data_IF_251731578743
#
_entry.id   IF_251731578743
#
_cell.length_a   1.000
_cell.length_b   1.000
_cell.length_c   1.000
_cell.angle_alpha   90.00
_cell.angle_beta   90.00
_cell.angle_gamma   90.00
#
_symmetry.space_group_name_H-M   'P 1'
#
loop_
_entity.id
_entity.type
_entity.pdbx_description
1 polymer ?
#
# COMPACT_ATOMS: atom_id res chain seq x y z
N UNK A 1 -2.30 -10.22 -28.29
CA UNK A 1 -1.20 -10.21 -27.33
C UNK A 1 -1.10 -9.36 -25.92
N UNK A 2 -0.20 -9.53 -24.97
CA UNK A 2 -0.38 -8.54 -23.57
C UNK A 2 0.99 -7.55 -23.64
N UNK A 3 1.05 -6.81 -24.03
CA UNK A 3 2.27 -5.65 -23.50
C UNK A 3 2.14 -5.34 -22.45
N UNK A 4 3.01 -5.65 -21.77
CA UNK A 4 3.61 -5.30 -20.22
C UNK A 4 4.29 -3.45 -20.39
N UNK A 5 3.53 -2.68 -19.78
CA UNK A 5 4.23 -1.76 -19.23
C UNK A 5 4.43 -0.93 -17.88
N UNK A 6 4.99 -0.01 -17.64
CA UNK A 6 5.08 0.76 -16.57
C UNK A 6 5.28 1.97 -16.77
N UNK A 7 4.49 2.93 -15.88
CA UNK A 7 4.02 4.13 -15.58
C UNK A 7 5.66 4.64 -14.86
N UNK A 8 6.34 6.10 -15.15
CA UNK A 8 7.36 6.42 -15.20
C UNK A 8 7.44 7.95 -14.28
N UNK A 9 6.37 8.10 -13.86
CA UNK A 9 5.68 9.47 -13.28
C UNK A 9 5.42 9.24 -12.11
N UNK A 10 5.08 9.58 -10.75
CA UNK A 10 4.16 9.14 -10.36
C UNK A 10 3.32 10.55 -9.74
N UNK A 11 1.74 9.70 -9.59
CA UNK A 11 0.58 10.35 -9.60
C UNK A 11 0.70 11.60 -8.89
N UNK A 12 -0.16 12.40 -9.21
CA UNK A 12 -0.71 13.84 -8.30
C UNK A 12 -1.54 13.18 -7.35
N UNK A 13 -1.46 13.43 -5.64
CA UNK A 13 -2.27 12.98 -4.72
C UNK A 13 -3.06 14.20 -4.52
N UNK A 14 -4.66 14.30 -4.22
CA UNK A 14 -5.37 14.80 -3.41
C UNK A 14 -6.31 14.14 -2.45
N UNK A 15 -5.79 14.65 -1.39
CA UNK A 15 -6.84 13.95 -0.17
C UNK A 15 -8.23 14.61 -0.17
N UNK A 16 -9.36 13.69 0.00
CA UNK A 16 -10.42 14.03 0.14
C UNK A 16 -11.08 13.77 1.76
N UNK A 17 -11.21 14.68 2.06
CA UNK A 17 -11.56 14.34 4.12
C UNK A 17 -13.21 14.45 3.60
N UNK A 18 -13.19 12.80 4.54
CA UNK A 18 -14.29 12.10 4.95
C UNK A 18 -15.11 11.82 3.81
N UNK A 19 -15.26 10.42 3.62
CA UNK A 19 -14.52 9.08 4.32
C UNK A 19 -13.14 9.56 4.03
N UNK A 20 -11.94 9.28 4.26
CA UNK A 20 -10.50 9.37 3.89
C UNK A 20 -10.49 8.31 2.76
N UNK A 21 -10.32 9.39 1.02
CA UNK A 21 -10.11 8.60 0.10
C UNK A 21 -8.86 9.47 -0.60
N UNK A 22 -8.07 9.04 -1.39
CA UNK A 22 -7.00 9.60 -2.38
C UNK A 22 -7.64 10.19 -3.47
N UNK A 23 -7.94 10.80 -4.36
CA UNK A 23 -8.07 10.93 -5.69
C UNK A 23 -6.38 10.96 -6.25
N UNK A 24 -5.98 9.69 -6.42
CA UNK A 24 -4.78 9.74 -7.78
C UNK A 24 -4.79 10.03 -9.32
N UNK A 25 -4.58 11.18 -9.88
CA UNK A 25 -4.26 11.52 -10.49
C UNK A 25 -2.62 11.29 -11.69
N UNK A 26 -2.75 10.23 -12.77
CA UNK A 26 -2.07 9.52 -13.69
C UNK A 26 -2.25 10.21 -14.79
N UNK A 27 -0.81 10.92 -15.32
CA UNK A 27 -0.62 10.92 -17.19
C UNK A 27 0.46 10.26 -17.55
N UNK A 28 0.64 10.12 -18.92
CA UNK A 28 1.86 10.01 -19.18
C UNK A 28 1.86 9.58 -20.40
N UNK A 29 3.27 9.30 -21.28
CA UNK A 29 2.99 8.51 -22.42
C UNK A 29 4.02 7.47 -21.81
N UNK A 30 3.11 6.34 -22.31
CA UNK A 30 3.85 4.36 -22.93
C UNK A 30 4.81 4.67 -23.98
N UNK A 31 5.88 4.15 -23.89
CA UNK A 31 7.25 4.01 -25.09
C UNK A 31 7.14 2.73 -25.20
N UNK A 32 7.15 1.79 -26.25
CA UNK A 32 7.86 0.67 -25.84
C UNK A 32 9.11 0.64 -26.30
N UNK A 33 10.19 -0.26 -25.50
CA UNK A 33 11.53 0.03 -24.77
C UNK A 33 12.32 0.24 -26.14
N UNK A 34 12.39 -1.23 -27.06
CA UNK A 34 13.16 -1.04 -28.84
C UNK A 34 12.31 -1.57 -29.44
N UNK A 35 10.92 -1.97 -29.52
CA UNK A 35 9.84 -1.96 -30.52
C UNK A 35 8.83 -1.78 -30.28
N UNK A 36 7.91 -1.41 -31.23
CA UNK A 36 6.69 -0.66 -31.34
C UNK A 36 5.49 -1.19 -30.42
N UNK A 37 4.80 -1.02 -29.22
CA UNK A 37 4.02 -1.49 -28.39
C UNK A 37 2.92 -2.41 -29.28
N UNK A 38 2.66 -1.97 -30.54
CA UNK A 38 1.92 -2.87 -30.98
C UNK A 38 2.07 -3.24 -33.05
N UNK A 39 2.32 -3.94 -33.84
CA UNK A 39 2.65 -3.62 -35.03
C UNK A 39 1.36 -4.76 -35.86
N UNK A 40 1.20 -4.36 -36.66
CA UNK A 40 -0.08 -5.01 -38.02
C UNK A 40 0.64 -5.23 -39.53
N UNK A 41 0.36 -6.20 -39.87
CA UNK A 41 1.19 -6.69 -40.99
C UNK A 41 -0.11 -7.48 -42.18
N UNK A 42 -1.63 -7.18 -41.95
CA UNK A 42 -2.37 -7.50 -42.47
C UNK A 42 -3.24 -6.33 -42.10
N UNK A 43 -4.50 -6.79 -44.00
CA UNK A 43 -5.57 -5.52 -43.39
C UNK A 43 -6.69 -6.15 -42.66
N UNK A 44 -6.96 -7.34 -41.77
CA UNK A 44 -7.79 -7.71 -40.86
C UNK A 44 -7.30 -6.79 -39.30
N UNK A 45 -8.51 -6.16 -38.97
CA UNK A 45 -8.49 -5.56 -37.47
C UNK A 45 -8.19 -6.75 -36.22
N UNK A 46 -6.75 -6.57 -35.82
CA UNK A 46 -6.02 -6.98 -35.02
C UNK A 46 -5.98 -6.33 -33.53
N UNK A 47 -5.91 -7.01 -32.02
CA UNK A 47 -6.52 -6.74 -30.75
C UNK A 47 -5.27 -6.88 -30.05
N UNK A 48 -4.68 -5.67 -29.56
CA UNK A 48 -3.39 -6.15 -28.08
C UNK A 48 -4.18 -5.24 -26.89
N UNK A 49 -3.60 -5.94 -25.85
CA UNK A 49 -3.62 -5.77 -24.58
C UNK A 49 -3.00 -4.84 -24.25
N UNK A 50 -3.21 -3.79 -23.76
CA UNK A 50 -1.70 -3.09 -23.07
C UNK A 50 -2.15 -2.96 -21.44
N UNK A 51 -1.07 -3.74 -20.42
CA UNK A 51 -1.39 -3.68 -19.15
C UNK A 51 -0.18 -2.98 -18.90
N UNK A 52 -0.93 -1.43 -18.29
CA UNK A 52 0.24 -0.57 -17.87
C UNK A 52 0.08 -0.57 -16.52
N UNK A 53 1.05 -0.94 -15.20
CA UNK A 53 1.28 -1.12 -13.60
C UNK A 53 1.67 1.01 -13.72
N UNK A 54 0.66 1.09 -12.61
CA UNK A 54 0.70 2.49 -12.03
C UNK A 54 1.95 2.57 -11.33
N UNK A 55 2.27 1.65 -10.70
CA UNK A 55 2.97 1.99 -9.67
C UNK A 55 2.58 2.13 -8.09
N UNK A 56 1.22 1.99 -7.75
CA UNK A 56 0.76 2.79 -6.88
C UNK A 56 -0.23 1.68 -6.01
N UNK A 57 0.51 1.48 -4.88
CA UNK A 57 -0.34 0.07 -4.30
C UNK A 57 -1.80 1.05 -3.19
N UNK A 58 -2.56 0.76 -3.33
CA UNK A 58 -3.70 1.18 -2.90
C UNK A 58 -4.93 0.17 -2.06
N UNK A 59 -5.79 0.31 -1.11
CA UNK A 59 -6.17 -0.32 -0.31
C UNK A 59 -7.88 -1.04 -1.26
N UNK A 60 -8.66 -0.14 -1.53
CA UNK A 60 -9.68 -0.47 -2.39
C UNK A 60 -9.99 0.48 -3.33
N UNK A 61 -9.88 0.33 -4.71
CA UNK A 61 -10.65 1.16 -5.65
C UNK A 61 -12.56 1.33 -5.33
N UNK A 62 -12.46 2.60 -5.15
CA UNK A 62 -13.43 3.20 -4.96
C UNK A 62 -14.35 2.98 -6.51
N UNK A 63 -13.69 4.53 -7.03
CA UNK A 63 -13.85 4.52 -8.43
C UNK A 63 -12.90 5.42 -9.35
N UNK A 64 -12.79 4.54 -10.45
CA UNK A 64 -12.08 5.03 -11.45
C UNK A 64 -12.57 5.97 -12.84
N UNK A 65 -11.89 6.64 -13.70
CA UNK A 65 -11.68 6.75 -15.18
C UNK A 65 -10.61 6.60 -15.71
N UNK A 66 -10.36 6.23 -16.91
CA UNK A 66 -9.09 6.73 -17.86
C UNK A 66 -9.75 6.07 -19.06
N UNK A 67 -7.95 7.30 -19.64
CA UNK A 67 -8.76 7.24 -20.98
C UNK A 67 -7.32 7.10 -21.73
N UNK A 68 -7.29 6.46 -22.53
CA UNK A 68 -6.01 5.66 -23.82
C UNK A 68 -6.20 6.66 -25.15
N UNK A 69 -5.06 7.16 -25.73
CA UNK A 69 -5.13 7.99 -27.08
C UNK A 69 -3.94 7.49 -27.64
N UNK A 70 -3.66 7.13 -28.99
CA UNK A 70 -2.56 7.53 -29.71
C UNK A 70 -1.91 8.31 -29.52
N UNK A 71 -0.35 8.67 -30.03
CA UNK A 71 0.07 9.47 -29.08
C UNK A 71 1.23 9.34 -30.48
N UNK A 72 1.38 8.62 -31.13
CA UNK A 72 2.69 8.07 -32.00
C UNK A 72 2.05 6.97 -33.11
N UNK A 73 1.76 6.99 -34.37
CA UNK A 73 1.81 5.78 -35.09
C UNK A 73 3.07 6.17 -36.28
N UNK A 74 3.46 5.01 -36.55
CA UNK A 74 4.62 4.41 -37.71
C UNK A 74 3.63 3.31 -38.90
N UNK A 75 4.36 3.97 -40.12
CA UNK A 75 3.75 2.94 -41.19
C UNK A 75 5.14 2.90 -42.12
N UNK A 76 5.07 1.33 -42.76
CA UNK A 76 6.45 1.62 -43.61
C UNK A 76 6.27 2.11 -45.31
N UNK A 77 4.95 2.38 -45.18
CA UNK A 77 4.55 2.97 -46.51
C UNK A 77 3.72 4.01 -46.43
N UNK A 78 2.56 4.55 -45.39
CA UNK A 78 2.09 5.34 -45.01
C UNK A 78 1.09 6.55 -46.21
N UNK A 79 0.15 5.29 -45.79
CA UNK A 79 -1.24 5.73 -46.95
C UNK A 79 -2.35 5.72 -45.89
N UNK A 80 -2.98 5.02 -45.51
CA UNK A 80 -4.14 5.18 -44.09
C UNK A 80 -3.88 3.85 -43.18
N UNK A 81 -4.88 4.13 -41.86
CA UNK A 81 -4.76 3.51 -41.20
C UNK A 81 -6.32 3.60 -40.42
N UNK A 82 -6.83 2.99 -39.51
CA UNK A 82 -7.74 2.60 -38.59
C UNK A 82 -6.79 2.25 -37.38
N UNK A 83 -7.39 2.84 -36.23
CA UNK A 83 -7.20 3.19 -34.63
C UNK A 83 -7.85 3.09 -33.77
N UNK A 84 -8.36 2.08 -32.93
CA UNK A 84 -9.49 2.48 -31.96
C UNK A 84 -8.66 2.01 -30.44
N UNK A 85 -8.98 2.87 -29.69
CA UNK A 85 -8.92 2.12 -28.01
C UNK A 85 -10.73 1.23 -27.54
N UNK A 86 -10.76 0.09 -27.34
CA UNK A 86 -11.98 -0.28 -27.74
C UNK A 86 -11.79 -0.42 -26.23
N UNK A 87 -11.58 -0.34 -25.02
CA UNK A 87 -11.56 -0.46 -23.91
C UNK A 87 -10.57 0.18 -22.76
N UNK A 88 -10.62 0.69 -21.66
CA UNK A 88 -10.00 1.76 -21.03
C UNK A 88 -10.25 1.13 -19.63
N UNK A 89 -9.72 0.54 -18.70
CA UNK A 89 -9.98 -0.08 -17.33
C UNK A 89 -9.13 0.39 -15.74
N UNK A 90 -9.24 0.58 -15.08
CA UNK A 90 -8.21 0.68 -13.85
C UNK A 90 -8.57 -0.78 -13.13
N UNK A 91 -7.90 -1.50 -12.90
CA UNK A 91 -7.57 -2.99 -12.07
C UNK A 91 -6.32 -3.00 -10.88
N UNK A 92 -6.99 -3.21 -9.82
CA UNK A 92 -5.90 -3.37 -9.25
C UNK A 92 -5.55 -4.87 -8.71
N UNK A 93 -4.24 -5.14 -8.74
CA UNK A 93 -3.54 -6.60 -8.26
C UNK A 93 -4.21 -7.23 -6.65
N UNK A 94 -5.06 -7.98 -6.40
CA UNK A 94 -5.76 -8.59 -5.37
C UNK A 94 -3.98 -9.12 -4.19
N UNK A 95 -3.06 -9.28 -4.89
CA UNK A 95 -2.07 -9.87 -3.86
C UNK A 95 -1.31 -8.74 -3.50
N UNK A 96 -0.88 -7.68 -4.39
CA UNK A 96 0.16 -6.65 -4.29
C UNK A 96 -0.63 -5.20 -3.93
N UNK A 97 -1.70 -5.05 -4.37
CA UNK A 97 -3.18 -3.91 -4.21
C UNK A 97 -2.27 -2.80 -5.13
N UNK A 98 -1.28 -3.18 -5.85
CA UNK A 98 -1.36 -2.10 -7.36
C UNK A 98 -1.90 -1.99 -8.56
N UNK A 99 -2.16 -0.85 -8.63
CA UNK A 99 -2.90 -0.07 -9.81
C UNK A 99 -2.46 -0.59 -11.49
N UNK A 100 -3.41 -1.14 -11.70
CA UNK A 100 -3.00 -1.21 -13.63
C UNK A 100 -3.89 -0.66 -14.24
N UNK A 101 -3.28 0.36 -15.58
CA UNK A 101 -4.42 0.45 -16.41
C UNK A 101 -4.82 -0.54 -17.48
N UNK A 102 -5.84 -1.26 -17.66
CA UNK A 102 -5.59 -2.05 -18.89
C UNK A 102 -6.56 -1.24 -19.80
N UNK A 103 -5.76 -1.54 -21.26
CA UNK A 103 -6.83 -0.95 -22.41
C UNK A 103 -6.38 -1.87 -23.68
N UNK A 104 -7.82 -2.22 -24.34
CA UNK A 104 -7.61 -3.02 -25.20
C UNK A 104 -7.61 -2.03 -26.37
N UNK A 105 -6.56 -2.02 -27.23
CA UNK A 105 -6.25 -1.16 -28.61
C UNK A 105 -6.36 -2.33 -29.44
N UNK A 106 -7.09 -1.82 -30.59
CA UNK A 106 -7.03 -1.84 -31.70
C UNK A 106 -6.44 -1.15 -33.20
N UNK A 107 -5.91 -2.41 -34.28
CA UNK A 107 -5.01 -1.80 -35.11
C UNK A 107 -5.50 -2.20 -36.07
N UNK A 108 -5.62 -1.50 -37.62
CA UNK A 108 -5.55 -1.94 -38.65
C UNK A 108 -4.76 -1.62 -39.68
N UNK A 109 -4.14 -2.26 -40.72
CA UNK A 109 -3.65 -1.93 -41.70
C UNK A 109 -4.48 -1.70 -43.14
N UNK A 110 -3.80 -0.62 -43.90
CA UNK A 110 -4.52 -0.64 -45.46
C UNK A 110 -4.46 -1.98 -46.28
N UNK A 111 -5.41 -1.85 -47.26
CA UNK A 111 -5.69 -3.25 -48.37
C UNK A 111 -3.61 -3.07 -48.87
N UNK A 112 -3.74 -4.37 -49.32
CA UNK A 112 -2.35 -4.77 -49.83
C UNK A 112 -1.98 -4.02 -51.02
N UNK A 113 -0.98 -3.69 -51.19
CA UNK A 113 -0.56 -2.84 -52.35
C UNK A 113 -0.29 -3.96 -53.48
N UNK A 114 0.23 -2.92 -54.52
CA UNK A 114 -0.39 -3.60 -56.10
C UNK A 114 0.97 -4.93 -56.07
N UNK A 115 1.63 -4.95 -55.23
CA UNK A 115 2.63 -6.11 -54.87
C UNK A 115 1.91 -7.53 -54.30
N UNK A 116 0.25 -7.45 -53.54
CA UNK A 116 0.34 -7.82 -53.10
C UNK A 116 0.55 -8.47 -51.43
N UNK A 117 1.47 -7.19 -51.10
CA UNK A 117 2.41 -7.11 -49.73
C UNK A 117 1.66 -5.96 -48.68
N UNK A 118 1.09 -6.55 -47.30
CA UNK A 118 0.58 -5.50 -47.15
C UNK A 118 1.73 -4.24 -45.64
N UNK A 119 1.58 -3.30 -45.83
CA UNK A 119 2.78 -2.53 -45.75
C UNK A 119 2.39 -2.65 -43.95
N UNK A 120 3.52 -2.58 -42.95
CA UNK A 120 3.13 -2.66 -41.57
C UNK A 120 2.82 -1.55 -41.38
N UNK A 121 2.03 -1.62 -39.59
CA UNK A 121 1.92 -0.49 -39.41
C UNK A 121 2.06 -0.84 -37.79
N UNK A 122 2.48 0.06 -37.06
CA UNK A 122 2.79 0.25 -35.48
C UNK A 122 2.36 1.24 -34.60
N UNK A 123 2.25 0.98 -33.41
CA UNK A 123 2.02 1.91 -32.58
C UNK A 123 3.59 2.31 -31.88
N UNK A 124 3.89 3.03 -31.61
CA UNK A 124 5.36 3.78 -30.83
C UNK A 124 4.83 4.13 -29.88
N UNK A 125 3.63 5.05 -29.76
CA UNK A 125 3.98 5.45 -28.11
C UNK A 125 2.46 5.95 -27.74
N UNK A 126 1.89 5.80 -27.05
CA UNK A 126 0.29 5.69 -26.53
C UNK A 126 0.13 6.85 -25.33
N UNK A 127 -0.74 7.45 -24.81
CA UNK A 127 -0.63 8.60 -24.11
C UNK A 127 -1.77 8.28 -23.09
N UNK A 128 -1.82 8.21 -21.79
CA UNK A 128 -2.89 7.37 -21.28
C UNK A 128 -3.42 9.07 -19.60
N UNK A 129 -4.50 8.83 -19.47
CA UNK A 129 -4.84 9.16 -17.98
C UNK A 129 -5.76 8.55 -17.35
N UNK A 130 -5.63 8.58 -16.46
CA UNK A 130 -6.14 8.00 -15.26
C UNK A 130 -6.28 8.72 -14.09
N UNK A 131 -7.90 8.37 -13.50
CA UNK A 131 -8.09 9.43 -12.49
C UNK A 131 -8.91 8.25 -11.06
N UNK A 132 -8.06 7.61 -9.96
CA UNK A 132 -8.36 6.94 -9.45
C UNK A 132 -9.06 7.33 -8.24
N UNK A 133 -10.01 7.06 -7.37
CA UNK A 133 -10.32 7.52 -6.33
C UNK A 133 -10.56 6.32 -5.30
N UNK A 134 -9.40 6.15 -4.22
CA UNK A 134 -9.26 5.38 -3.68
C UNK A 134 -9.39 5.42 -2.39
N UNK A 135 -9.92 4.48 -1.47
CA UNK A 135 -9.99 4.09 -0.29
C UNK A 135 -8.85 4.06 0.05
N UNK A 136 -8.10 5.42 1.26
CA UNK A 136 -7.21 5.37 2.35
C UNK A 136 -7.61 4.54 3.66
N UNK A 137 -7.29 3.31 3.49
CA UNK A 137 -7.77 1.90 4.73
C UNK A 137 -6.35 2.78 5.61
N UNK A 138 -6.65 3.57 6.80
CA UNK A 138 -6.01 4.24 7.81
C UNK A 138 -5.17 2.82 8.59
N UNK A 139 -3.68 3.25 8.17
CA UNK A 139 -2.61 1.74 9.21
C UNK A 139 -3.04 1.80 10.20
N UNK A 140 -3.58 0.58 10.91
CA UNK A 140 -3.96 0.44 12.39
C UNK A 140 -3.17 -0.59 13.10
N UNK A 141 -2.75 -0.36 14.00
CA UNK A 141 -2.12 -1.12 15.04
C UNK A 141 -3.43 -1.15 16.35
N UNK A 142 -3.59 -2.52 16.83
CA UNK A 142 -4.76 -2.83 17.93
C UNK A 142 -4.55 -4.34 18.71
N UNK A 143 -4.96 -3.52 19.55
CA UNK A 143 -4.15 -4.56 21.22
C UNK A 143 -4.74 -4.41 22.23
N UNK A 144 -4.59 -5.57 22.73
CA UNK A 144 -4.78 -5.12 25.04
C UNK A 144 -3.77 -4.83 25.37
N UNK A 145 -3.62 -4.03 26.66
CA UNK A 145 -3.27 -4.10 27.81
C UNK A 145 -3.82 -4.95 28.82
N UNK A 146 -2.68 -5.34 29.34
CA UNK A 146 -3.09 -6.09 30.62
C UNK A 146 -2.41 -6.44 31.90
N UNK A 147 -2.77 -6.31 32.95
CA UNK A 147 -1.96 -6.49 34.49
C UNK A 147 -2.88 -6.56 35.76
N UNK A 148 -2.25 -7.47 36.74
CA UNK A 148 -3.41 -7.84 37.54
C UNK A 148 -3.01 -6.46 38.36
N UNK A 149 -4.40 -6.02 39.17
CA UNK A 149 -4.67 -5.16 39.87
C UNK A 149 -3.77 -5.22 41.53
N UNK A 150 -3.23 -6.61 41.50
CA UNK A 150 -2.28 -6.64 43.02
C UNK A 150 -1.21 -6.48 43.03
N UNK A 151 -0.54 -6.05 41.31
CA UNK A 151 0.51 -6.17 41.59
C UNK A 151 0.72 -4.64 40.99
N UNK A 152 -0.06 -3.80 40.22
CA UNK A 152 0.12 -2.41 39.93
C UNK A 152 -1.49 -1.56 39.85
N UNK A 153 -0.87 -0.13 39.95
CA UNK A 153 -2.43 0.77 40.35
C UNK A 153 -2.33 1.32 39.21
N UNK A 154 -3.53 1.78 38.80
CA UNK A 154 -3.75 3.53 37.62
C UNK A 154 -4.75 4.08 38.44
N UNK A 155 -3.83 5.36 39.02
CA UNK A 155 -4.79 6.07 39.95
C UNK A 155 -5.42 6.90 39.04
N UNK A 156 -4.81 7.52 37.91
CA UNK A 156 -6.13 8.22 37.52
C UNK A 156 -5.16 7.98 35.45
N UNK A 157 -6.17 8.51 34.80
CA UNK A 157 -6.43 8.12 33.20
C UNK A 157 -5.66 9.46 32.52
N UNK A 158 -5.32 9.07 31.52
CA UNK A 158 -4.12 8.12 30.98
C UNK A 158 -3.05 7.81 31.74
N UNK A 159 -3.27 6.44 32.00
CA UNK A 159 -2.35 5.65 32.44
C UNK A 159 -0.90 5.13 32.17
N UNK A 160 -1.22 4.79 30.67
CA UNK A 160 -0.42 4.22 29.81
C UNK A 160 -0.32 5.14 28.80
N UNK A 161 0.70 5.04 27.94
CA UNK A 161 0.50 5.60 26.53
C UNK A 161 1.21 4.21 25.57
N UNK A 162 0.88 4.29 24.48
CA UNK A 162 1.15 3.03 23.36
C UNK A 162 1.41 4.34 22.08
N UNK A 163 3.02 3.08 21.35
CA UNK A 163 3.57 4.49 20.23
C UNK A 163 4.40 3.11 19.36
N UNK A 164 4.54 3.37 18.39
CA UNK A 164 5.32 2.82 16.87
C UNK A 164 5.87 3.13 16.61
N UNK A 165 7.22 2.82 16.92
CA UNK A 165 8.84 3.58 16.74
C UNK A 165 9.24 3.03 15.29
N UNK A 166 9.84 3.25 14.90
CA UNK A 166 10.48 2.53 13.60
C UNK A 166 11.90 1.86 13.96
N UNK A 167 12.72 0.56 13.56
CA UNK A 167 13.12 -0.39 13.87
C UNK A 167 14.82 0.61 13.39
N UNK A 168 15.59 0.53 14.38
CA UNK A 168 16.96 1.11 14.07
C UNK A 168 17.77 -0.56 14.32
N UNK A 169 17.97 -1.41 13.42
CA UNK A 169 19.11 -2.32 12.93
C UNK A 169 20.32 -2.29 13.32
N UNK A 170 21.04 -3.00 14.05
CA UNK A 170 22.59 -3.10 14.56
C UNK A 170 23.49 -3.31 13.01
N UNK A 171 24.26 -2.77 13.12
CA UNK A 171 25.26 -3.08 12.08
C UNK A 171 25.57 -4.91 11.50
N UNK A 172 25.86 -5.15 10.51
CA UNK A 172 27.06 -5.92 10.38
C UNK A 172 28.12 -6.36 11.09
N UNK A 173 27.83 -7.38 11.84
CA UNK A 173 28.86 -7.86 12.59
C UNK A 173 28.59 -7.87 14.49
N UNK A 174 27.68 -7.46 14.85
CA UNK A 174 27.24 -7.41 15.68
C UNK A 174 26.14 -8.69 16.46
N UNK A 175 25.57 -9.56 17.14
CA UNK A 175 24.75 -10.22 17.55
C UNK A 175 23.60 -9.56 17.25
N UNK A 176 22.64 -10.45 16.06
CA UNK A 176 21.34 -9.64 15.53
C UNK A 176 20.62 -9.26 16.46
N UNK A 177 20.07 -8.30 16.32
CA UNK A 177 19.21 -7.59 17.10
C UNK A 177 18.20 -6.39 16.44
N UNK A 178 17.73 -5.83 17.22
CA UNK A 178 16.76 -4.12 16.58
C UNK A 178 16.91 -3.30 17.91
N UNK A 179 16.73 -2.36 17.86
CA UNK A 179 16.51 -1.25 18.38
C UNK A 179 15.16 -0.75 18.43
N UNK A 180 14.40 -0.04 19.13
CA UNK A 180 13.34 1.01 18.52
C UNK A 180 13.73 2.37 18.46
N UNK A 181 13.46 2.80 17.71
CA UNK A 181 14.00 3.98 16.49
C UNK A 181 13.20 4.89 17.02
N UNK A 182 12.98 6.42 16.48
CA UNK A 182 12.16 7.76 16.88
C UNK A 182 10.55 6.63 16.41
N UNK A 183 9.58 7.71 17.21
CA UNK A 183 8.16 7.72 17.35
C UNK A 183 7.24 8.31 15.75
N UNK A 184 7.25 6.78 15.54
CA UNK A 184 6.19 7.32 14.09
C UNK A 184 5.25 7.63 14.31
N UNK A 185 4.75 7.06 15.03
CA UNK A 185 2.79 7.36 15.45
C UNK A 185 2.59 6.88 16.88
N UNK A 186 1.67 7.80 17.63
CA UNK A 186 1.03 7.30 18.93
C UNK A 186 -0.47 6.60 18.67
N UNK A 187 -0.66 6.09 19.82
CA UNK A 187 -2.49 5.58 19.99
C UNK A 187 -2.97 6.23 21.08
N UNK A 188 -4.46 5.68 20.69
CA UNK A 188 -5.10 6.10 22.20
C UNK A 188 -5.21 4.73 23.23
N UNK A 189 -5.31 4.84 24.08
CA UNK A 189 -5.29 4.03 25.14
C UNK A 189 -6.68 4.03 25.85
N UNK A 190 -7.77 3.01 25.95
CA UNK A 190 -9.02 3.23 26.78
C UNK A 190 -8.58 3.01 27.93
N UNK A 191 -9.83 3.69 28.84
CA UNK A 191 -9.43 3.37 30.21
C UNK A 191 -9.77 1.83 30.61
N UNK A 192 -9.37 1.07 31.33
CA UNK A 192 -9.25 -0.30 31.76
C UNK A 192 -10.80 -0.48 32.52
N UNK A 193 -11.08 -2.21 32.23
CA UNK A 193 -12.09 -2.80 32.65
C UNK A 193 -11.43 -3.91 33.40
N UNK A 194 -11.91 -3.69 35.17
CA UNK A 194 -11.57 -4.86 35.65
C UNK A 194 -12.24 -5.59 35.71
N UNK A 195 -11.67 -7.58 35.81
CA UNK A 195 -12.51 -8.76 35.30
C UNK A 195 -11.74 -9.62 36.13
N UNK A 196 -11.64 -10.29 37.26
CA UNK A 196 -11.51 -11.37 37.96
C UNK A 196 -9.95 -10.74 38.52
N UNK A 197 -10.13 -9.62 38.84
CA UNK A 197 -8.29 -9.27 39.30
C UNK A 197 -7.64 -8.65 38.34
N UNK A 198 -7.94 -8.75 37.11
CA UNK A 198 -7.33 -8.57 35.74
C UNK A 198 -7.80 -6.99 35.32
N UNK A 199 -6.73 -6.29 35.10
CA UNK A 199 -7.18 -4.99 34.20
C UNK A 199 -7.11 -4.97 33.25
N UNK A 200 -7.75 -4.66 31.94
CA UNK A 200 -7.63 -4.64 30.84
C UNK A 200 -8.15 -3.39 30.43
N UNK A 201 -7.24 -3.46 29.01
CA UNK A 201 -7.13 -1.64 28.72
C UNK A 201 -7.02 -1.54 27.05
N UNK A 202 -7.93 -1.18 26.26
CA UNK A 202 -7.77 -1.89 25.01
C UNK A 202 -6.95 -0.39 24.00
N UNK A 203 -6.42 -0.55 23.20
CA UNK A 203 -5.34 0.14 22.53
C UNK A 203 -6.07 0.93 21.25
N UNK A 204 -5.48 1.35 20.31
CA UNK A 204 -5.44 1.61 18.93
C UNK A 204 -4.02 2.71 18.58
N UNK A 205 -3.23 2.67 17.70
CA UNK A 205 -2.49 3.53 16.95
C UNK A 205 -2.74 3.76 15.53
N UNK A 206 -3.54 4.63 14.89
CA UNK A 206 -3.52 5.44 13.60
C UNK A 206 -2.55 6.06 12.44
N UNK A 207 -2.35 5.67 11.75
CA UNK A 207 -1.50 6.71 10.81
C UNK A 207 0.14 5.70 11.12
N UNK A 208 0.47 4.79 11.03
CA UNK A 208 1.29 4.13 10.76
C UNK A 208 1.91 4.15 9.34
N UNK A 209 3.15 4.15 9.32
CA UNK A 209 3.72 4.28 7.64
C UNK A 209 3.41 2.81 7.19
N UNK A 210 3.33 2.52 6.03
CA UNK A 210 3.38 1.37 5.45
C UNK A 210 4.74 0.82 4.42
N UNK A 211 5.21 -0.01 4.43
CA UNK A 211 6.28 -0.93 4.27
C UNK A 211 7.46 -0.31 5.15
N UNK A 212 7.15 0.44 6.27
CA UNK A 212 8.14 0.66 7.29
C UNK A 212 8.10 -0.87 8.58
N UNK A 213 9.17 -1.12 8.81
CA UNK A 213 9.10 -2.02 10.19
C UNK A 213 9.05 -1.02 11.38
N UNK A 214 7.70 -1.38 12.04
CA UNK A 214 7.98 -1.00 13.78
C UNK A 214 7.83 -1.89 14.58
N UNK A 215 8.41 -1.30 15.92
CA UNK A 215 7.69 -2.09 17.04
C UNK A 215 7.08 -1.37 18.10
N UNK A 216 5.94 -1.72 18.90
CA UNK A 216 5.06 -1.28 20.00
C UNK A 216 5.60 -1.00 21.12
N UNK A 217 5.31 0.12 21.38
CA UNK A 217 6.08 0.15 23.10
C UNK A 217 5.28 0.61 23.82
N UNK A 218 4.87 0.21 25.01
CA UNK A 218 3.81 0.39 25.88
C UNK A 218 5.38 1.42 27.09
N UNK A 219 4.33 2.69 27.33
CA UNK A 219 5.16 3.42 28.48
C UNK A 219 3.99 3.53 30.01
N UNK A 220 4.72 3.22 30.71
CA UNK A 220 4.18 3.84 31.58
C UNK A 220 3.52 5.40 32.29
N UNK A 221 2.87 5.86 32.33
CA UNK A 221 2.86 7.41 32.87
C UNK A 221 2.99 7.60 34.27
N UNK A 222 2.78 8.58 35.06
CA UNK A 222 3.40 8.70 36.38
C UNK A 222 2.31 8.36 37.25
N UNK A 223 0.76 8.31 36.72
CA UNK A 223 -0.10 7.90 37.45
C UNK A 223 -0.49 6.19 37.13
N UNK A 224 0.45 4.96 36.81
CA UNK A 224 0.69 3.74 36.87
C UNK A 224 1.98 3.49 37.72
N UNK A 225 1.35 2.98 39.01
CA UNK A 225 1.97 2.77 39.97
C UNK A 225 2.06 1.43 40.02
N UNK A 226 3.77 0.49 40.54
CA UNK A 226 4.00 -0.35 40.86
C UNK A 226 3.39 -0.68 42.59
N UNK A 227 2.50 -1.57 42.97
CA UNK A 227 1.93 -1.96 44.81
C UNK A 227 3.65 -2.50 44.98
N UNK A 228 4.25 -3.65 44.21
CA UNK A 228 4.79 -4.21 44.98
C UNK A 228 6.33 -4.59 43.87
N UNK A 229 7.32 -4.77 44.06
CA UNK A 229 8.31 -5.29 43.48
C UNK A 229 9.30 -4.14 42.84
N UNK A 230 10.25 -4.34 42.28
CA UNK A 230 11.38 -3.47 41.66
C UNK A 230 11.09 -2.98 40.26
N UNK A 231 10.77 -3.63 39.48
CA UNK A 231 10.93 -3.33 37.93
C UNK A 231 9.82 -3.44 37.31
N UNK A 232 9.03 -2.67 36.76
CA UNK A 232 7.99 -2.56 35.68
C UNK A 232 8.21 -2.99 34.42
N UNK A 233 7.67 -4.18 33.72
CA UNK A 233 8.31 -4.22 32.40
C UNK A 233 6.70 -4.50 31.56
N UNK A 234 6.48 -4.10 30.31
CA UNK A 234 5.73 -4.57 29.09
C UNK A 234 6.28 -5.64 28.27
N UNK A 235 5.32 -6.69 28.70
CA UNK A 235 6.06 -8.15 27.96
C UNK A 235 5.02 -8.12 26.41
N UNK A 236 5.12 -8.52 25.39
CA UNK A 236 4.12 -8.58 24.25
C UNK A 236 3.82 -10.09 24.37
N UNK A 237 2.58 -10.08 24.78
CA UNK A 237 1.64 -11.44 24.73
C UNK A 237 1.37 -12.01 23.32
N UNK A 238 1.27 -13.20 22.75
CA UNK A 238 0.78 -14.59 21.77
C UNK A 238 2.33 -14.04 20.60
N UNK A 239 2.02 -15.23 19.26
CA UNK A 239 3.16 -14.92 18.61
C UNK A 239 2.86 -14.54 17.51
N UNK A 240 2.72 -13.17 17.53
CA UNK A 240 2.46 -11.80 16.76
C UNK A 240 3.60 -11.19 16.67
N UNK A 241 4.10 -10.92 14.73
CA UNK A 241 5.33 -10.68 14.25
C UNK A 241 6.16 -9.58 15.27
N UNK A 242 7.35 -9.49 15.21
CA UNK A 242 8.54 -8.19 15.91
C UNK A 242 9.44 -7.98 15.59
N UNK A 243 9.85 -7.18 14.89
CA UNK A 243 8.90 -5.89 14.01
C UNK A 243 7.85 -6.56 13.54
N UNK A 244 6.95 -5.30 13.22
CA UNK A 244 5.81 -5.47 12.33
C UNK A 244 5.98 -4.83 11.10
N UNK A 245 5.54 -5.00 10.28
CA UNK A 245 5.08 -4.39 8.98
C UNK A 245 3.73 -4.05 7.97
N UNK A 246 3.36 -3.13 8.16
CA UNK A 246 1.85 -3.18 7.60
C UNK A 246 2.07 -2.59 6.18
N UNK A 247 1.22 -3.41 5.70
CA UNK A 247 1.05 -3.26 3.85
C UNK A 247 -0.66 -2.67 3.72
N UNK A 248 -0.50 -2.24 2.26
CA UNK A 248 -1.75 -1.94 1.87
C UNK A 248 -3.19 -2.63 1.97
N UNK A 249 -2.47 -4.36 1.49
CA UNK A 249 -3.20 -5.23 1.93
C UNK A 249 -3.26 -6.12 3.23
N UNK A 250 -2.69 -5.74 3.67
CA UNK A 250 -2.49 -6.15 5.30
C UNK A 250 -2.69 -4.57 6.30
N UNK A 251 -3.58 -3.79 5.88
CA UNK A 251 -3.72 -2.09 6.61
C UNK A 251 -3.49 -2.22 8.22
N UNK A 252 -4.28 -3.14 8.73
CA UNK A 252 -4.69 -3.38 9.87
C UNK A 252 -3.73 -4.69 11.13
N UNK A 253 -3.06 -4.51 11.81
CA UNK A 253 -2.47 -5.59 12.77
C UNK A 253 -3.02 -5.44 14.17
N UNK A 254 -4.38 -6.60 14.22
CA UNK A 254 -5.09 -6.71 15.60
C UNK A 254 -4.19 -7.95 16.75
N UNK A 255 -4.47 -7.84 17.88
CA UNK A 255 -4.13 -8.88 18.92
C UNK A 255 -2.61 -8.59 19.25
N UNK A 256 -2.25 -7.19 18.97
CA UNK A 256 -0.57 -7.13 19.89
C UNK A 256 -1.18 -6.88 21.27
N UNK A 257 -1.25 -7.97 21.72
CA UNK A 257 -1.62 -8.03 23.39
C UNK A 257 -0.07 -7.40 23.97
N UNK A 258 -0.17 -7.01 25.36
CA UNK A 258 1.23 -6.57 25.84
C UNK A 258 0.04 -6.99 27.43
N UNK A 259 1.16 -7.65 28.30
CA UNK A 259 0.81 -8.21 29.87
C UNK A 259 1.74 -7.26 30.45
N UNK A 260 1.72 -6.38 31.55
CA UNK A 260 2.53 -5.69 32.06
C UNK A 260 2.74 -6.72 33.46
N UNK A 261 4.03 -7.07 33.66
CA UNK A 261 4.90 -8.07 34.56
C UNK A 261 6.12 -7.13 35.70
N UNK A 262 5.62 -7.36 37.04
CA UNK A 262 6.57 -7.54 37.72
C UNK A 262 7.48 -8.29 38.31
N UNK A 263 9.24 -7.71 37.75
CA UNK A 263 9.73 -8.76 37.80
C UNK A 263 10.36 -8.52 39.24
N UNK A 264 10.75 -10.00 39.27
CA UNK A 264 11.52 -10.14 41.08
C UNK A 264 13.38 -10.40 40.68
N UNK A 265 13.90 -9.31 40.38
CA UNK A 265 15.35 -9.94 40.45
C UNK A 265 15.74 -10.49 41.74
N UNK A 266 15.64 -11.63 41.57
CA UNK A 266 16.33 -12.80 42.29
C UNK A 266 17.91 -12.18 42.71
#
# INVERSE_FOLDING_TARGET
MTVFASATQPPVAVIVSDPPAQLLLFSGIVVGNNDPLFIVTSSAIQHETLDLNLNFPTGRIIASTSTVALASIGSSEGVAFTFATDTSTIAQDPNTGSLSLIAELSLQSETPTWGGWYPSMWINRVSYSAQVLVEIEQPIIAGTLRWSERDVAAESWPALSVSANSVNWSPPGGFGGFTPGPVVATGVVEPPVLASGVNTATYLITGVPFGQQVTVLVTALPSFKLLHGNTLGFYRSGNTANPLTLTPTQSQQQNVDFVASVSTLS
#
